data_IF_110051133352
#
_entry.id   IF_110051133352
#
_cell.length_a   1.000
_cell.length_b   1.000
_cell.length_c   1.000
_cell.angle_alpha   90.00
_cell.angle_beta   90.00
_cell.angle_gamma   90.00
#
_symmetry.space_group_name_H-M   'P 1'
#
loop_
_entity.id
_entity.type
_entity.pdbx_description
1 polymer ?
#
# COMPACT_ATOMS: atom_id res chain seq x y z
N UNK A 1 -1.38 28.52 -27.09
CA UNK A 1 -0.07 27.73 -27.98
C UNK A 1 1.40 27.65 -27.43
N UNK A 2 1.67 26.47 -26.85
CA UNK A 2 2.91 26.33 -26.36
C UNK A 2 2.80 24.53 -26.70
N UNK A 3 3.87 24.61 -28.35
CA UNK A 3 3.95 23.21 -28.69
C UNK A 3 5.46 22.83 -27.97
N UNK A 4 5.32 21.87 -26.90
CA UNK A 4 6.45 21.86 -26.09
C UNK A 4 7.06 20.48 -27.32
N UNK A 5 8.17 20.51 -28.57
CA UNK A 5 8.94 19.95 -28.96
C UNK A 5 9.39 18.39 -28.04
N UNK A 6 8.81 17.37 -28.28
CA UNK A 6 9.46 16.56 -27.45
C UNK A 6 9.92 16.29 -28.68
N UNK A 7 11.80 15.88 -27.92
CA UNK A 7 12.74 15.31 -28.77
C UNK A 7 12.07 13.58 -28.36
N UNK A 8 12.55 13.01 -29.99
CA UNK A 8 12.31 11.76 -30.08
C UNK A 8 13.41 10.72 -28.94
N UNK A 9 13.00 10.49 -28.16
CA UNK A 9 13.59 10.11 -27.53
C UNK A 9 14.13 8.37 -27.47
N UNK A 10 15.02 8.33 -28.16
CA UNK A 10 15.63 6.83 -28.32
C UNK A 10 15.19 6.11 -26.91
N UNK A 11 14.51 5.24 -27.37
CA UNK A 11 13.95 4.06 -26.14
C UNK A 11 15.31 3.51 -25.85
N UNK A 12 16.04 3.81 -24.56
CA UNK A 12 17.25 2.98 -24.12
C UNK A 12 16.66 2.14 -23.23
N UNK A 13 16.55 1.08 -23.88
CA UNK A 13 16.02 0.25 -22.97
C UNK A 13 16.98 -0.47 -22.13
N UNK A 14 16.92 -0.34 -20.67
CA UNK A 14 18.61 -1.02 -20.37
C UNK A 14 18.73 -2.34 -19.47
N UNK A 15 20.05 -2.52 -20.19
CA UNK A 15 20.59 -3.76 -20.18
C UNK A 15 20.51 -4.21 -18.66
N UNK A 16 20.28 -5.48 -18.29
CA UNK A 16 20.37 -5.74 -16.63
C UNK A 16 22.11 -6.23 -16.54
N UNK A 17 22.62 -5.09 -15.48
CA UNK A 17 24.38 -5.05 -16.06
C UNK A 17 24.56 -6.75 -15.03
N UNK A 18 23.67 -7.21 -14.04
CA UNK A 18 24.17 -8.47 -13.36
C UNK A 18 23.39 -9.37 -13.93
N UNK A 19 23.54 -10.82 -13.96
CA UNK A 19 22.84 -12.39 -14.03
C UNK A 19 22.34 -13.01 -13.35
N UNK A 20 22.20 -11.93 -11.82
CA UNK A 20 21.43 -12.52 -11.08
C UNK A 20 20.98 -10.78 -9.98
N UNK A 21 20.12 -11.50 -9.17
CA UNK A 21 19.50 -10.12 -8.91
C UNK A 21 17.63 -10.08 -8.67
N UNK A 22 17.30 -9.44 -7.47
CA UNK A 22 15.90 -9.11 -7.27
C UNK A 22 15.13 -9.02 -8.37
N UNK A 23 15.42 -8.20 -9.31
CA UNK A 23 15.13 -7.06 -10.14
C UNK A 23 15.97 -7.56 -11.44
N UNK A 24 15.50 -7.51 -12.61
CA UNK A 24 15.74 -7.89 -14.03
C UNK A 24 15.44 -8.17 -14.50
N UNK A 25 15.59 -8.31 -16.79
CA UNK A 25 14.79 -8.40 -17.30
C UNK A 25 14.50 -10.30 -17.40
N UNK A 26 13.24 -10.87 -17.60
CA UNK A 26 13.15 -11.83 -17.65
C UNK A 26 13.13 -12.74 -18.53
N UNK A 27 13.54 -12.19 -19.83
CA UNK A 27 14.26 -12.86 -21.28
C UNK A 27 15.63 -12.04 -21.41
N UNK A 28 16.73 -11.82 -20.23
CA UNK A 28 17.60 -11.28 -20.64
C UNK A 28 18.70 -11.00 -21.90
N UNK A 29 18.31 -12.46 -22.16
CA UNK A 29 19.12 -12.63 -23.89
C UNK A 29 17.99 -12.67 -24.87
N UNK A 30 17.00 -12.21 -24.58
CA UNK A 30 15.80 -11.60 -25.87
C UNK A 30 16.17 -10.27 -26.25
N UNK A 31 16.30 -9.56 -27.27
CA UNK A 31 16.48 -8.20 -27.95
C UNK A 31 14.75 -7.68 -27.20
N UNK A 32 15.08 -6.43 -26.48
CA UNK A 32 13.23 -5.91 -26.46
C UNK A 32 12.54 -6.28 -27.92
N UNK A 33 11.61 -5.88 -27.70
CA UNK A 33 10.56 -5.87 -28.36
C UNK A 33 10.51 -4.41 -28.87
N UNK A 34 10.74 -3.95 -30.44
CA UNK A 34 10.75 -2.79 -30.99
C UNK A 34 9.43 -2.55 -31.52
N UNK A 35 8.72 -1.34 -31.15
CA UNK A 35 7.44 -1.24 -31.89
C UNK A 35 7.56 -1.04 -33.48
N UNK A 36 6.95 -1.41 -34.62
CA UNK A 36 6.83 -1.50 -35.79
C UNK A 36 7.06 -0.13 -36.27
N UNK A 37 6.38 0.75 -35.46
CA UNK A 37 6.41 2.47 -35.83
C UNK A 37 7.00 3.46 -34.61
N UNK A 38 8.13 3.27 -34.07
CA UNK A 38 8.99 4.03 -33.41
C UNK A 38 8.39 5.12 -32.61
N UNK A 39 8.02 6.21 -33.60
CA UNK A 39 7.97 7.84 -33.87
C UNK A 39 6.69 7.72 -33.15
N UNK A 40 5.41 6.97 -33.73
CA UNK A 40 4.03 6.77 -33.30
C UNK A 40 3.48 5.78 -32.01
N UNK A 41 4.34 5.30 -31.75
CA UNK A 41 3.79 4.21 -30.77
C UNK A 41 3.45 4.59 -29.99
N UNK A 42 3.93 5.91 -29.24
CA UNK A 42 3.23 6.67 -27.72
C UNK A 42 1.70 7.27 -28.05
N UNK A 43 1.41 7.85 -29.31
CA UNK A 43 0.21 8.56 -29.62
C UNK A 43 -0.55 7.42 -29.78
N UNK A 44 -0.28 6.26 -30.50
CA UNK A 44 -1.27 4.74 -30.88
C UNK A 44 -1.52 4.10 -29.73
N UNK A 45 -0.42 4.13 -28.77
CA UNK A 45 -1.16 3.74 -27.61
C UNK A 45 -2.10 4.33 -26.32
N UNK A 46 -1.32 5.91 -26.47
CA UNK A 46 -2.28 6.74 -25.86
C UNK A 46 -4.13 6.64 -26.17
N UNK A 47 -4.11 6.88 -27.83
CA UNK A 47 -5.19 6.61 -28.63
C UNK A 47 -5.87 5.46 -28.28
N UNK A 48 -4.92 4.02 -28.64
CA UNK A 48 -5.73 2.75 -27.85
C UNK A 48 -6.34 3.12 -26.43
N UNK A 49 -5.41 3.17 -25.36
CA UNK A 49 -6.16 3.55 -23.70
C UNK A 49 -7.52 4.49 -24.23
N UNK A 50 -7.20 5.63 -24.65
CA UNK A 50 -8.50 6.51 -24.80
C UNK A 50 -9.70 6.08 -25.15
N UNK A 51 -9.66 5.02 -26.10
CA UNK A 51 -10.74 4.66 -26.72
C UNK A 51 -11.13 3.29 -25.88
N UNK A 52 -10.35 2.24 -25.82
CA UNK A 52 -10.79 0.58 -24.99
C UNK A 52 -10.83 0.95 -23.71
N UNK A 53 -9.76 1.58 -22.87
CA UNK A 53 -9.50 1.75 -21.41
C UNK A 53 -10.69 3.06 -20.47
N UNK A 54 -12.14 4.06 -21.40
CA UNK A 54 -12.79 4.42 -20.73
C UNK A 54 -13.97 3.64 -21.09
N UNK A 55 -14.12 3.12 -19.14
CA UNK A 55 -15.93 3.32 -18.77
C UNK A 55 -16.67 4.54 -19.42
N UNK A 56 -17.94 3.82 -20.39
CA UNK A 56 -19.10 5.12 -19.97
C UNK A 56 -19.58 4.61 -19.11
N UNK A 57 -20.08 5.85 -18.02
CA UNK A 57 -21.14 5.50 -16.76
C UNK A 57 -22.26 4.73 -17.96
N UNK A 58 -22.83 3.94 -16.87
CA UNK A 58 -24.00 3.37 -17.17
C UNK A 58 -24.15 2.12 -18.32
N UNK A 59 -23.02 1.66 -18.77
CA UNK A 59 -22.83 0.10 -18.84
C UNK A 59 -22.56 -1.05 -17.62
N UNK A 60 -24.13 -1.25 -17.53
CA UNK A 60 -24.13 -2.98 -16.40
C UNK A 60 -23.83 -3.67 -16.63
N UNK A 61 -23.50 -3.86 -18.76
CA UNK A 61 -23.12 -4.84 -19.37
C UNK A 61 -21.61 -5.41 -19.13
N UNK A 62 -20.91 -5.00 -18.30
CA UNK A 62 -19.72 -4.36 -18.32
C UNK A 62 -19.18 -5.26 -16.78
N UNK A 63 -19.72 -5.17 -16.20
CA UNK A 63 -20.01 -5.62 -14.93
C UNK A 63 -19.77 -7.30 -15.01
N UNK A 64 -18.61 -7.56 -14.18
CA UNK A 64 -19.04 -9.45 -13.67
C UNK A 64 -19.74 -9.11 -12.26
N UNK A 65 -20.80 -10.24 -12.60
CA UNK A 65 -22.21 -10.04 -11.63
C UNK A 65 -21.48 -10.75 -9.92
N UNK A 66 -20.53 -11.68 -10.47
CA UNK A 66 -19.66 -13.04 -9.71
C UNK A 66 -18.29 -12.36 -8.84
N UNK A 67 -17.98 -11.42 -9.16
CA UNK A 67 -16.70 -10.55 -8.70
C UNK A 67 -17.36 -9.13 -8.51
N UNK A 68 -17.20 -8.98 -7.10
CA UNK A 68 -17.45 -7.62 -6.52
C UNK A 68 -16.32 -7.15 -6.65
N UNK A 69 -16.07 -5.44 -6.75
CA UNK A 69 -15.35 -4.65 -7.72
C UNK A 69 -14.44 -4.37 -6.56
N UNK A 70 -14.61 -4.38 -5.13
CA UNK A 70 -13.77 -4.94 -3.84
C UNK A 70 -12.91 -5.81 -3.55
N UNK A 71 -13.13 -6.90 -4.45
CA UNK A 71 -11.49 -7.84 -4.32
C UNK A 71 -11.02 -7.46 -4.95
N UNK A 72 -10.63 -6.18 -6.24
CA UNK A 72 -9.29 -6.03 -6.57
C UNK A 72 -8.80 -5.13 -5.86
N UNK A 73 -9.32 -3.99 -5.13
CA UNK A 73 -8.32 -3.36 -3.86
C UNK A 73 -7.98 -4.50 -3.09
N UNK A 74 -9.10 -4.96 -2.67
CA UNK A 74 -8.16 -6.68 -1.56
C UNK A 74 -7.21 -7.39 -1.83
N UNK A 75 -7.43 -7.56 -3.49
CA UNK A 75 -5.95 -8.48 -3.85
C UNK A 75 -4.52 -7.25 -4.33
N UNK A 76 -5.16 -5.91 -4.53
CA UNK A 76 -3.94 -5.21 -4.02
C UNK A 76 -3.40 -5.27 -3.02
N UNK A 77 -4.02 -4.94 -1.86
CA UNK A 77 -3.88 -4.97 -0.50
C UNK A 77 -2.86 -6.57 -0.21
N UNK A 78 -3.05 -7.47 -0.51
CA UNK A 78 -2.87 -9.07 -0.31
C UNK A 78 -0.82 -8.93 -1.35
N UNK A 79 -1.77 -8.12 -2.39
CA UNK A 79 -0.54 -8.24 -3.37
C UNK A 79 1.26 -7.53 -2.62
N UNK A 80 0.29 -6.04 -2.09
CA UNK A 80 1.56 -5.05 -1.17
C UNK A 80 2.14 -5.72 0.11
N UNK A 81 1.08 -6.87 0.76
CA UNK A 81 1.51 -7.77 1.90
C UNK A 81 2.84 -9.30 1.56
N UNK A 82 2.27 -9.98 0.35
CA UNK A 82 2.83 -10.98 -0.07
C UNK A 82 4.74 -10.09 -0.13
N UNK A 83 4.38 -8.93 -1.40
CA UNK A 83 5.61 -8.42 -2.00
C UNK A 83 6.41 -7.34 -1.31
N UNK A 84 6.39 -6.87 -0.22
CA UNK A 84 6.41 -5.62 0.33
C UNK A 84 8.02 -5.93 0.90
N UNK A 85 9.10 -5.04 0.28
CA UNK A 85 10.54 -5.68 0.48
C UNK A 85 11.22 -3.89 1.42
N UNK A 86 11.08 -3.54 2.17
CA UNK A 86 11.56 -2.43 2.84
C UNK A 86 13.04 -2.33 2.64
N UNK A 87 14.23 -2.89 2.04
CA UNK A 87 15.13 -2.74 1.49
C UNK A 87 15.45 -2.26 -0.03
N UNK A 88 14.27 -2.02 -0.71
CA UNK A 88 14.93 -1.85 -1.62
C UNK A 88 15.09 -0.14 -2.27
N UNK A 89 14.82 0.57 -1.52
CA UNK A 89 15.00 2.24 -1.83
C UNK A 89 16.51 2.95 -1.18
N UNK A 90 17.11 2.46 -0.50
CA UNK A 90 18.62 3.18 -0.54
C UNK A 90 19.93 2.56 0.92
N UNK A 91 19.88 0.92 0.56
CA UNK A 91 20.67 0.59 1.83
C UNK A 91 21.67 -0.37 1.21
N UNK A 92 21.26 -0.25 -0.54
CA UNK A 92 22.35 -1.20 -1.11
C UNK A 92 23.76 -0.49 -1.61
N UNK A 93 24.29 0.48 -0.76
CA UNK A 93 25.12 0.58 -1.19
C UNK A 93 26.60 0.39 -0.09
N UNK A 94 26.88 -0.86 0.96
CA UNK A 94 27.50 -1.02 0.96
C UNK A 94 27.66 -2.67 1.79
N UNK A 95 27.13 -4.08 1.28
CA UNK A 95 27.75 -5.08 1.82
C UNK A 95 27.35 -6.33 0.78
N UNK A 96 28.27 -6.81 0.11
CA UNK A 96 28.01 -7.78 -1.01
C UNK A 96 27.71 -9.75 -0.26
N UNK A 97 27.88 -9.63 0.85
CA UNK A 97 27.49 -10.58 1.97
C UNK A 97 25.98 -10.69 2.50
N UNK A 98 25.11 -9.58 2.45
CA UNK A 98 24.27 -9.58 3.14
C UNK A 98 23.02 -9.91 1.92
N UNK A 99 23.49 -10.84 1.21
CA UNK A 99 22.22 -11.18 0.22
C UNK A 99 20.99 -12.08 0.91
N UNK A 100 20.75 -11.83 1.71
CA UNK A 100 19.52 -12.50 3.30
C UNK A 100 18.30 -11.86 2.59
N UNK A 101 17.84 -11.75 1.99
CA UNK A 101 16.28 -11.30 1.67
C UNK A 101 15.61 -11.90 3.54
N UNK A 102 15.63 -10.57 4.36
CA UNK A 102 15.23 -10.69 6.16
C UNK A 102 13.87 -10.68 6.02
N UNK A 103 12.89 -10.87 4.95
CA UNK A 103 11.44 -11.24 5.53
C UNK A 103 10.37 -12.43 4.85
N UNK A 104 9.64 -13.01 5.47
CA UNK A 104 9.10 -13.74 4.42
C UNK A 104 7.90 -13.48 3.77
N UNK A 105 7.95 -14.37 2.67
CA UNK A 105 6.58 -13.93 1.90
C UNK A 105 5.46 -14.97 2.79
N UNK A 106 4.96 -14.06 3.38
CA UNK A 106 3.88 -14.66 4.39
C UNK A 106 2.94 -13.55 4.15
N UNK A 107 1.73 -13.90 4.90
CA UNK A 107 0.40 -13.22 4.91
C UNK A 107 0.64 -12.83 6.63
N UNK A 108 1.50 -11.85 6.91
CA UNK A 108 2.08 -11.87 8.13
C UNK A 108 1.42 -9.75 8.44
N UNK A 109 0.80 -9.41 7.63
CA UNK A 109 0.58 -8.05 7.30
C UNK A 109 1.47 -6.91 7.91
N UNK A 110 3.12 -7.41 7.81
CA UNK A 110 3.95 -6.97 7.92
C UNK A 110 3.90 -4.92 6.82
N UNK A 111 2.62 -4.74 5.82
CA UNK A 111 2.15 -3.52 5.23
C UNK A 111 1.84 -3.23 6.21
N UNK A 112 1.35 -3.62 7.62
CA UNK A 112 0.43 -2.69 8.38
C UNK A 112 1.48 -2.73 9.82
N UNK A 113 1.61 -3.67 10.33
CA UNK A 113 2.67 -3.52 11.45
C UNK A 113 4.15 -2.92 11.12
N UNK A 114 4.73 -2.70 10.31
CA UNK A 114 6.30 -2.71 10.01
C UNK A 114 7.04 -3.42 10.51
N UNK A 115 7.90 -2.68 10.97
CA UNK A 115 8.94 -3.06 12.18
C UNK A 115 8.71 -2.87 13.37
N UNK A 116 7.44 -2.59 13.77
CA UNK A 116 6.90 -2.76 15.36
C UNK A 116 6.99 -1.39 15.73
N UNK A 117 6.49 -1.44 17.25
CA UNK A 117 6.44 0.23 18.05
C UNK A 117 7.78 0.45 18.74
N UNK A 118 8.67 -0.62 18.53
CA UNK A 118 9.87 -0.03 19.06
C UNK A 118 10.70 0.67 17.80
N UNK A 119 10.97 0.05 16.73
CA UNK A 119 11.67 0.18 15.56
C UNK A 119 11.16 1.65 14.69
N UNK A 120 9.43 1.72 14.31
CA UNK A 120 8.70 2.35 13.72
C UNK A 120 7.71 2.85 14.69
N UNK A 121 8.43 3.77 15.68
CA UNK A 121 7.11 4.70 16.86
C UNK A 121 6.32 4.97 16.16
N UNK A 122 6.21 6.02 15.15
CA UNK A 122 5.45 7.22 14.40
C UNK A 122 4.30 6.47 14.18
N UNK A 123 4.15 5.11 13.77
CA UNK A 123 2.73 4.44 13.84
C UNK A 123 1.98 4.14 14.60
N UNK A 124 2.39 4.05 16.11
CA UNK A 124 2.32 3.62 17.30
C UNK A 124 1.66 5.06 18.25
N UNK A 125 0.28 5.11 18.99
CA UNK A 125 0.24 5.50 20.36
C UNK A 125 0.80 5.39 21.30
N UNK A 126 1.67 6.37 21.93
CA UNK A 126 2.95 6.12 22.80
C UNK A 126 1.66 6.16 24.01
N UNK A 127 1.08 7.10 24.19
CA UNK A 127 -0.26 7.12 25.28
C UNK A 127 -0.88 6.12 25.52
N UNK A 128 -1.40 5.39 24.68
CA UNK A 128 -2.76 4.67 24.47
C UNK A 128 -2.16 3.02 24.25
N UNK A 129 -1.02 2.68 25.06
CA UNK A 129 -0.56 1.53 25.01
C UNK A 129 0.09 0.99 23.78
N UNK A 130 0.42 1.91 22.68
CA UNK A 130 0.74 1.20 21.57
C UNK A 130 -0.12 1.07 20.50
N UNK A 131 -1.42 1.52 20.99
CA UNK A 131 -2.20 1.31 19.38
C UNK A 131 -1.79 2.13 18.09
N UNK A 132 -2.33 1.52 17.08
CA UNK A 132 -2.02 1.59 15.93
C UNK A 132 -2.96 3.60 16.06
N UNK A 133 -2.58 4.56 15.26
CA UNK A 133 -2.57 5.93 15.17
C UNK A 133 -3.68 6.14 14.07
N UNK A 134 -4.48 6.74 14.21
CA UNK A 134 -5.75 6.81 13.59
C UNK A 134 -5.88 8.12 13.28
N UNK A 135 -5.64 9.26 12.14
CA UNK A 135 -5.80 10.54 12.08
C UNK A 135 -7.48 10.83 11.51
N UNK A 136 -7.36 11.78 10.98
CA UNK A 136 -9.00 12.48 10.48
C UNK A 136 -8.51 13.07 9.44
N UNK A 137 -10.02 13.52 8.57
CA UNK A 137 -9.75 13.64 7.27
C UNK A 137 -9.34 15.21 7.36
N UNK A 138 -8.97 15.42 6.38
CA UNK A 138 -8.42 17.21 6.70
C UNK A 138 -9.45 17.83 5.76
N UNK A 139 -10.50 19.01 6.68
CA UNK A 139 -11.34 20.03 5.71
C UNK A 139 -10.45 21.11 4.74
N UNK A 140 -10.77 20.40 3.89
CA UNK A 140 -10.15 21.59 2.02
C UNK A 140 -11.06 23.24 2.62
N UNK A 141 -10.12 24.02 2.43
CA UNK A 141 -11.18 25.22 1.22
C UNK A 141 -11.05 25.17 -0.28
N UNK A 142 -11.59 26.21 -0.71
CA UNK A 142 -11.97 26.13 -2.30
C UNK A 142 -10.36 25.75 -3.23
N UNK A 143 -9.56 26.30 -2.15
CA UNK A 143 -8.25 26.60 -3.04
C UNK A 143 -7.50 25.13 -2.43
N UNK A 144 -7.93 24.17 -1.71
CA UNK A 144 -7.32 23.33 -1.41
C UNK A 144 -6.12 23.08 -0.08
N UNK A 145 -6.67 24.42 0.28
CA UNK A 145 -5.50 24.28 2.00
C UNK A 145 -6.19 23.75 2.51
N UNK A 146 -5.54 22.90 3.67
CA UNK A 146 -6.14 22.70 5.09
C UNK A 146 -6.81 24.07 6.02
N UNK A 147 -7.87 23.70 6.37
CA UNK A 147 -8.29 24.80 7.34
C UNK A 147 -9.01 23.65 8.80
N UNK A 148 -8.93 23.10 8.76
CA UNK A 148 -9.40 21.87 9.87
C UNK A 148 -9.35 20.59 9.77
N UNK A 149 -9.48 19.44 10.62
CA UNK A 149 -10.20 18.66 10.65
C UNK A 149 -11.29 18.24 10.94
N UNK A 150 -12.09 17.04 10.32
CA UNK A 150 -13.36 16.15 10.49
C UNK A 150 -13.45 15.77 11.52
N UNK A 151 -14.63 14.80 12.12
CA UNK A 151 -14.26 14.03 13.15
C UNK A 151 -14.65 12.47 12.43
N UNK A 152 -14.41 12.21 11.28
CA UNK A 152 -14.23 11.49 10.37
C UNK A 152 -12.63 11.01 10.23
N UNK A 153 -12.93 9.30 10.82
CA UNK A 153 -11.43 8.78 10.89
C UNK A 153 -10.87 8.78 9.28
N UNK A 154 -9.51 8.79 9.39
CA UNK A 154 -8.61 8.61 8.24
C UNK A 154 -6.63 8.04 8.81
N UNK A 155 -6.00 7.23 8.07
CA UNK A 155 -5.05 6.96 7.90
C UNK A 155 -4.34 8.13 8.57
N UNK A 156 -2.87 8.20 9.53
CA UNK A 156 -2.60 9.05 10.15
C UNK A 156 -1.71 9.96 9.06
N UNK A 157 -2.12 11.36 8.75
CA UNK A 157 -1.11 11.88 7.44
C UNK A 157 -0.28 13.20 8.56
N UNK A 158 0.95 13.01 7.91
CA UNK A 158 1.63 13.94 8.30
C UNK A 158 0.95 15.86 7.49
N UNK A 159 1.57 16.95 7.84
CA UNK A 159 1.18 18.38 7.40
C UNK A 159 1.27 18.35 5.86
N UNK A 160 2.12 17.07 5.13
CA UNK A 160 1.82 17.19 3.47
C UNK A 160 1.24 16.51 3.02
N UNK A 161 0.19 15.49 3.72
CA UNK A 161 -1.00 14.38 3.51
C UNK A 161 -0.11 13.25 3.15
N UNK A 162 1.39 12.95 3.61
CA UNK A 162 1.57 11.55 3.28
C UNK A 162 1.00 11.07 4.73
N UNK A 163 0.52 9.43 4.41
CA UNK A 163 0.07 8.45 5.43
C UNK A 163 1.79 8.50 5.90
N UNK A 164 1.08 8.29 7.78
CA UNK A 164 2.39 7.29 8.11
C UNK A 164 1.72 5.97 8.56
N UNK A 165 1.98 5.00 7.34
CA UNK A 165 1.50 3.27 7.54
C UNK A 165 2.83 2.99 7.33
N UNK A 166 2.87 1.36 7.68
CA UNK A 166 4.25 0.22 7.00
C UNK A 166 4.75 0.61 5.50
N UNK A 167 3.86 0.19 5.32
CA UNK A 167 3.59 0.20 3.76
C UNK A 167 3.01 1.36 2.45
N UNK A 168 3.66 2.56 2.18
CA UNK A 168 2.71 3.60 1.83
C UNK A 168 2.45 3.28 0.67
N UNK A 169 2.70 2.02 -0.19
CA UNK A 169 1.53 1.55 -1.39
C UNK A 169 0.14 1.67 -0.92
N UNK A 170 -0.15 1.11 0.46
CA UNK A 170 -1.49 1.28 1.10
C UNK A 170 -2.20 2.63 0.88
N UNK A 171 -1.26 3.61 0.55
CA UNK A 171 -2.37 5.14 0.32
C UNK A 171 -2.37 5.44 -1.30
N UNK A 172 -2.20 4.48 -2.33
CA UNK A 172 -2.22 4.95 -4.04
C UNK A 172 -3.42 5.25 -4.12
N UNK A 173 -4.57 4.40 -3.20
CA UNK A 173 -5.81 4.33 -3.97
C UNK A 173 -6.80 4.76 -2.74
N UNK A 174 -7.53 5.42 -2.87
CA UNK A 174 -8.41 5.65 -1.23
C UNK A 174 -9.22 5.05 -1.16
N UNK A 175 -9.41 3.91 -1.85
CA UNK A 175 -9.93 2.78 -1.20
C UNK A 175 -8.93 1.46 -0.63
N UNK A 176 -7.98 1.65 -0.95
CA UNK A 176 -7.03 0.66 -0.53
C UNK A 176 -6.42 1.46 1.22
N UNK A 177 -6.59 2.35 0.71
CA UNK A 177 -5.94 3.70 2.04
C UNK A 177 -6.93 3.19 3.12
N UNK A 178 -8.77 3.23 2.55
CA UNK A 178 -9.41 3.14 3.64
C UNK A 178 -9.56 1.71 3.91
N UNK A 179 -9.11 0.51 3.26
CA UNK A 179 -8.75 -0.83 3.98
C UNK A 179 -7.65 -1.10 4.87
N UNK A 180 -6.54 -0.07 4.39
CA UNK A 180 -5.78 -0.31 5.15
C UNK A 180 -6.47 0.95 6.82
N UNK A 181 -7.12 1.64 6.48
CA UNK A 181 -7.69 1.88 7.87
C UNK A 181 -8.62 1.06 8.32
N UNK A 182 -9.24 0.30 8.38
CA UNK A 182 -9.96 -0.76 8.43
C UNK A 182 -9.49 -1.66 9.13
N UNK A 183 -8.10 -2.28 8.97
CA UNK A 183 -7.32 -3.10 9.44
C UNK A 183 -6.32 -2.50 10.68
N UNK A 184 -6.42 -1.27 10.82
CA UNK A 184 -6.05 -0.72 12.01
C UNK A 184 -6.73 -0.69 13.08
N UNK A 185 -8.09 -0.04 12.74
CA UNK A 185 -8.86 -0.14 13.62
C UNK A 185 -9.33 -1.55 14.19
N UNK A 186 -9.28 -2.37 13.45
CA UNK A 186 -9.46 -3.89 13.46
C UNK A 186 -8.71 -4.24 14.71
N UNK A 187 -7.17 -4.04 14.79
CA UNK A 187 -6.28 -4.32 15.43
C UNK A 187 -6.61 -3.43 16.70
N UNK A 188 -6.76 -1.80 16.02
CA UNK A 188 -7.52 -1.31 17.92
C UNK A 188 -8.56 -1.93 18.85
N UNK A 189 -9.60 -2.51 17.71
CA UNK A 189 -10.33 -3.22 18.69
C UNK A 189 -10.42 -4.10 19.19
N UNK A 190 -9.51 -5.44 18.19
CA UNK A 190 -8.83 -6.43 19.10
C UNK A 190 -8.22 -5.96 19.98
N UNK A 191 -6.87 -6.11 20.06
CA UNK A 191 -6.13 -4.98 21.15
C UNK A 191 -7.00 -4.34 22.72
N UNK A 192 -7.86 -3.33 22.36
CA UNK A 192 -8.53 -2.73 23.24
C UNK A 192 -9.37 -3.48 24.16
N UNK A 193 -10.02 -4.73 23.33
CA UNK A 193 -10.52 -5.53 24.08
C UNK A 193 -9.70 -6.69 25.12
N UNK A 194 -8.51 -6.99 24.51
CA UNK A 194 -7.16 -7.36 25.44
C UNK A 194 -7.13 -6.63 26.57
N UNK A 195 -6.80 -5.53 26.51
CA UNK A 195 -6.66 -4.85 27.38
C UNK A 195 -7.30 -4.16 28.63
N UNK A 196 -8.75 -4.41 27.89
CA UNK A 196 -9.76 -3.67 28.44
C UNK A 196 -9.96 -2.24 28.38
N UNK A 197 -9.93 -1.94 27.07
CA UNK A 197 -9.96 -0.13 26.97
C UNK A 197 -11.00 -0.14 25.71
N UNK A 198 -11.38 1.33 25.36
CA UNK A 198 -12.18 1.68 24.58
C UNK A 198 -11.18 2.06 23.42
N UNK A 199 -10.99 1.73 22.20
CA UNK A 199 -10.40 2.13 21.15
C UNK A 199 -10.93 3.91 21.02
N UNK A 200 -12.09 3.81 20.90
CA UNK A 200 -12.59 5.33 20.85
C UNK A 200 -12.53 6.29 21.75
N UNK A 201 -12.27 5.92 23.40
CA UNK A 201 -11.50 6.74 24.15
C UNK A 201 -9.99 7.67 24.14
N UNK A 202 -10.15 8.36 23.44
CA UNK A 202 -8.85 8.97 22.95
C UNK A 202 -8.38 9.63 24.06
N UNK A 203 -9.28 9.77 25.09
CA UNK A 203 -8.23 10.16 26.76
C UNK A 203 -7.58 9.66 27.57
N UNK A 204 -7.85 8.06 27.38
CA UNK A 204 -7.43 7.11 28.06
C UNK A 204 -5.75 7.11 28.03
N UNK A 205 -5.00 6.77 28.95
CA UNK A 205 -3.65 6.61 28.81
C UNK A 205 -3.14 5.45 29.85
N UNK A 206 -2.72 4.56 29.58
CA UNK A 206 -2.24 2.89 29.80
C UNK A 206 -0.57 2.99 28.75
N UNK A 207 0.22 2.11 29.78
CA UNK A 207 1.05 1.01 29.27
C UNK A 207 1.01 0.10 28.54
N UNK A 208 2.06 0.18 27.36
CA UNK A 208 1.82 -1.03 26.62
C UNK A 208 2.23 -2.54 27.13
N UNK A 209 1.12 -3.33 26.41
CA UNK A 209 1.14 -4.49 27.30
C UNK A 209 1.69 -5.54 26.47
N UNK A 210 2.92 -5.80 26.40
CA UNK A 210 3.76 -6.82 24.94
C UNK A 210 2.88 -7.87 25.00
N UNK A 211 2.61 -8.74 25.79
CA UNK A 211 2.15 -9.96 25.39
C UNK A 211 0.42 -9.85 24.52
N UNK A 212 -0.47 -8.87 25.49
CA UNK A 212 -1.94 -9.14 24.39
C UNK A 212 -1.49 -7.79 23.51
N UNK A 213 -0.22 -7.35 22.97
CA UNK A 213 -0.28 -6.58 21.54
C UNK A 213 0.11 -7.59 20.65
N UNK A 214 1.60 -8.86 21.26
CA UNK A 214 1.61 -9.99 20.58
C UNK A 214 0.14 -10.58 20.31
N UNK A 215 -0.75 -11.28 21.59
CA UNK A 215 -1.61 -11.39 20.59
C UNK A 215 -3.11 -11.28 19.75
N UNK A 216 -3.20 -9.75 20.53
CA UNK A 216 -3.89 -9.22 18.82
C UNK A 216 -3.15 -8.94 17.87
N UNK A 217 -1.92 -8.85 17.60
CA UNK A 217 -1.39 -9.02 15.94
C UNK A 217 -1.56 -10.81 15.30
N UNK A 218 -1.60 -11.74 16.60
CA UNK A 218 -1.68 -13.28 16.09
C UNK A 218 -3.29 -13.52 15.57
N UNK A 219 -4.45 -12.15 16.64
CA UNK A 219 -5.60 -12.76 15.98
C UNK A 219 -5.94 -12.32 14.69
N UNK A 220 -5.39 -10.53 14.67
CA UNK A 220 -5.82 -10.11 13.57
C UNK A 220 -4.98 -11.01 12.12
N UNK A 221 -3.57 -11.64 12.07
CA UNK A 221 -2.81 -12.05 11.33
C UNK A 221 -4.01 -13.78 10.92
N UNK A 222 -4.37 -14.68 11.92
CA UNK A 222 -4.64 -15.50 11.67
C UNK A 222 -6.34 -15.04 10.85
N UNK A 223 -7.23 -14.04 11.49
CA UNK A 223 -8.34 -13.61 10.90
C UNK A 223 -7.65 -13.33 9.45
N UNK A 224 -6.82 -12.23 8.62
CA UNK A 224 -6.46 -11.96 7.85
C UNK A 224 -5.99 -13.01 6.48
N UNK A 225 -5.45 -13.93 7.27
CA UNK A 225 -5.09 -15.33 6.48
C UNK A 225 -6.39 -16.14 6.04
N UNK A 226 -7.37 -16.08 7.23
CA UNK A 226 -8.80 -17.34 6.84
C UNK A 226 -9.26 -16.35 5.59
N UNK A 227 -9.48 -15.00 5.83
CA UNK A 227 -10.31 -14.52 4.73
C UNK A 227 -9.61 -15.07 3.70
N UNK A 228 -8.73 -14.56 2.89
CA UNK A 228 -7.66 -14.53 2.11
C UNK A 228 -8.05 -16.02 1.61
N UNK A 229 -7.25 -17.05 2.24
CA UNK A 229 -7.63 -18.32 2.15
C UNK A 229 -9.42 -19.12 1.73
N UNK A 230 -10.13 -18.61 2.34
CA UNK A 230 -11.50 -19.06 2.58
C UNK A 230 -12.53 -17.62 1.55
N UNK A 231 -12.56 -16.56 1.26
CA UNK A 231 -13.00 -16.00 0.87
C UNK A 231 -12.32 -15.18 -0.61
N UNK A 232 -11.30 -15.32 -0.65
CA UNK A 232 -10.47 -14.62 -1.36
C UNK A 232 -10.20 -15.33 -2.23
N UNK A 233 -9.54 -16.43 -2.17
CA UNK A 233 -8.67 -17.51 -3.37
C UNK A 233 -10.03 -18.35 -3.71
N UNK A 234 -10.91 -18.71 -3.27
CA UNK A 234 -12.06 -19.67 -3.91
C UNK A 234 -12.93 -19.00 -4.43
#
# INVERSE_FOLDING_TARGET
MSMSSHATAHIFVPRSQHYKGPFGRMFRELPPWTPPNPDTAEADIRTFAAANMTETAGQDDLDNHNLPAGYTYFGQFIDHDITFDPTSSLQRRNDPDKLHNFRTPRLDLDCLYGEGPDDEPFMYDKKRGGMMLIGQVHELDADGNVTGLTNEPDLPRNVQGIALIGDKRNDENVIVSQFQLAMLRLHNRVYGQLMGQDPDDATAVFAIDRDKFREAQRIVRWFYQWVVWNDFVK
#
